data_IF_960365612562
#
_entry.id   IF_960365612562
#
_cell.length_a   1.000
_cell.length_b   1.000
_cell.length_c   1.000
_cell.angle_alpha   90.00
_cell.angle_beta   90.00
_cell.angle_gamma   90.00
#
_symmetry.space_group_name_H-M   'P 1'
#
loop_
_entity.id
_entity.type
_entity.pdbx_description
1 polymer ?
#
# COMPACT_ATOMS: atom_id res chain seq x y z
N UNK A 1 73.08 -39.06 10.93
CA UNK A 1 72.33 -38.46 11.84
C UNK A 1 70.78 -38.29 12.07
N UNK A 2 70.35 -38.78 13.08
CA UNK A 2 68.58 -38.50 12.73
C UNK A 2 68.26 -36.93 13.23
N UNK A 3 66.83 -36.91 12.94
CA UNK A 3 65.76 -36.24 13.38
C UNK A 3 64.85 -35.03 12.17
N UNK A 4 63.84 -35.32 11.96
CA UNK A 4 62.50 -34.71 12.26
C UNK A 4 62.45 -33.62 12.03
N UNK A 5 61.20 -32.76 11.87
CA UNK A 5 59.94 -33.30 11.51
C UNK A 5 59.41 -31.88 11.24
N UNK A 6 58.26 -31.96 9.52
CA UNK A 6 57.07 -30.69 9.94
C UNK A 6 57.39 -29.55 8.62
N UNK A 7 56.24 -30.57 7.71
CA UNK A 7 55.07 -30.42 7.14
C UNK A 7 54.45 -28.91 6.61
N UNK A 8 54.01 -28.10 5.66
CA UNK A 8 52.73 -28.44 4.79
C UNK A 8 53.36 -28.29 3.49
N UNK A 9 52.53 -28.96 2.71
CA UNK A 9 51.25 -29.14 1.67
C UNK A 9 51.54 -27.76 0.60
N UNK A 10 52.19 -28.90 -0.70
CA UNK A 10 51.66 -28.66 -2.46
C UNK A 10 51.10 -30.04 -2.70
N UNK A 11 49.09 -29.19 -2.86
CA UNK A 11 48.91 -29.93 -4.19
C UNK A 11 48.28 -29.55 -4.89
N UNK A 12 48.87 -29.88 -5.99
CA UNK A 12 48.15 -30.48 -7.57
C UNK A 12 47.25 -31.59 -7.46
N UNK A 13 46.29 -31.57 -8.03
CA UNK A 13 45.97 -32.72 -8.60
C UNK A 13 44.61 -31.84 -9.88
N UNK A 14 45.55 -32.06 -10.73
CA UNK A 14 44.07 -32.03 -12.03
C UNK A 14 44.45 -32.88 -12.97
N UNK A 15 43.33 -33.98 -12.93
CA UNK A 15 42.85 -34.70 -14.23
C UNK A 15 41.57 -34.66 -14.62
N UNK A 16 40.92 -34.33 -15.42
CA UNK A 16 41.08 -34.07 -17.13
C UNK A 16 39.23 -35.56 -16.93
N UNK A 17 38.24 -35.26 -17.06
CA UNK A 17 37.53 -35.80 -18.58
C UNK A 17 36.87 -37.13 -18.33
N UNK A 18 35.42 -36.82 -18.32
CA UNK A 18 34.47 -37.12 -19.78
C UNK A 18 32.77 -37.50 -19.10
N UNK A 19 32.19 -36.46 -20.12
CA UNK A 19 30.81 -36.69 -20.53
C UNK A 19 29.13 -37.62 -19.66
N UNK A 20 28.87 -37.07 -19.38
CA UNK A 20 27.28 -37.49 -19.51
C UNK A 20 26.14 -36.16 -20.45
N UNK A 21 25.85 -36.15 -21.19
CA UNK A 21 24.59 -35.37 -21.75
C UNK A 21 23.61 -35.85 -21.28
N UNK A 22 22.77 -34.49 -21.72
CA UNK A 22 21.43 -34.22 -21.78
C UNK A 22 20.43 -33.46 -20.94
N UNK A 23 19.85 -32.92 -21.40
CA UNK A 23 18.54 -31.86 -21.38
C UNK A 23 17.68 -31.57 -19.94
N UNK A 24 17.28 -30.37 -19.92
CA UNK A 24 17.00 -29.45 -20.76
C UNK A 24 16.57 -28.19 -19.49
N UNK A 25 16.75 -26.53 -19.33
CA UNK A 25 15.95 -25.89 -19.43
C UNK A 25 14.54 -25.42 -20.41
N UNK A 26 13.30 -24.97 -19.71
CA UNK A 26 13.63 -23.22 -19.81
C UNK A 26 11.94 -23.13 -18.80
N UNK A 27 11.73 -21.95 -18.56
CA UNK A 27 11.62 -20.57 -18.82
C UNK A 27 11.24 -19.59 -17.57
N UNK A 28 12.55 -18.41 -17.79
CA UNK A 28 11.89 -17.10 -17.66
C UNK A 28 10.77 -16.49 -17.92
N UNK A 29 9.88 -15.44 -17.21
CA UNK A 29 9.10 -14.46 -18.03
C UNK A 29 9.11 -13.29 -16.99
N UNK A 30 10.00 -12.31 -17.10
CA UNK A 30 9.49 -10.66 -16.92
C UNK A 30 10.50 -9.93 -17.92
N UNK A 31 9.92 -9.86 -19.15
CA UNK A 31 10.29 -9.07 -20.15
C UNK A 31 9.98 -7.98 -19.98
N UNK A 32 10.40 -6.55 -19.97
CA UNK A 32 10.28 -5.18 -20.36
C UNK A 32 10.69 -4.97 -22.09
N UNK A 33 9.76 -5.74 -22.89
CA UNK A 33 10.12 -5.82 -24.13
C UNK A 33 9.53 -4.45 -24.80
N UNK A 34 10.26 -3.52 -24.91
CA UNK A 34 9.86 -2.33 -26.24
C UNK A 34 10.55 -3.06 -27.66
N UNK A 35 9.19 -2.80 -28.75
CA UNK A 35 9.43 -2.81 -29.90
C UNK A 35 10.77 -2.35 -30.78
N UNK A 36 11.93 -3.11 -30.77
CA UNK A 36 13.23 -2.63 -31.87
C UNK A 36 12.89 -3.55 -33.22
N UNK A 37 12.35 -3.46 -34.05
CA UNK A 37 11.86 -3.64 -34.99
C UNK A 37 13.20 -3.46 -36.03
N UNK A 38 14.22 -4.35 -35.83
CA UNK A 38 15.51 -4.37 -36.83
C UNK A 38 15.76 -5.82 -36.65
N UNK A 39 15.54 -6.26 -38.52
CA UNK A 39 16.38 -8.20 -38.47
C UNK A 39 17.44 -8.21 -39.04
N UNK A 40 18.12 -8.95 -37.64
CA UNK A 40 19.46 -9.34 -37.85
C UNK A 40 20.04 -10.71 -36.36
N UNK A 41 20.37 -11.17 -36.57
CA UNK A 41 21.23 -12.40 -35.60
C UNK A 41 21.14 -11.72 -34.15
N UNK A 42 20.31 -12.45 -33.34
CA UNK A 42 19.30 -11.87 -32.24
C UNK A 42 20.88 -11.86 -31.08
N UNK A 43 22.07 -10.31 -30.90
CA UNK A 43 22.59 -10.11 -30.02
C UNK A 43 21.40 -9.87 -28.62
N UNK A 44 21.02 -10.24 -27.88
CA UNK A 44 21.27 -9.67 -26.65
C UNK A 44 21.99 -9.48 -26.08
N UNK A 45 22.18 -7.96 -25.93
CA UNK A 45 22.63 -7.29 -24.55
C UNK A 45 21.99 -7.12 -23.75
N UNK A 46 22.18 -8.33 -22.60
CA UNK A 46 21.92 -8.22 -20.76
C UNK A 46 22.88 -7.02 -20.33
N UNK A 47 21.93 -5.70 -20.38
CA UNK A 47 22.91 -4.49 -19.48
C UNK A 47 22.81 -5.24 -18.32
N UNK A 48 23.64 -5.60 -17.75
CA UNK A 48 23.88 -6.11 -16.28
C UNK A 48 24.23 -4.87 -15.54
N UNK A 49 23.22 -4.34 -15.00
CA UNK A 49 22.98 -2.94 -14.71
C UNK A 49 23.44 -3.20 -13.06
N UNK A 50 24.72 -2.41 -12.56
CA UNK A 50 25.08 -2.92 -10.63
C UNK A 50 23.70 -2.68 -9.92
N UNK A 51 23.64 -3.35 -9.05
CA UNK A 51 22.69 -3.73 -7.62
C UNK A 51 22.90 -2.41 -7.59
N UNK A 52 21.42 -1.63 -7.14
CA UNK A 52 21.24 -0.39 -6.26
C UNK A 52 22.04 -0.81 -4.98
N UNK A 53 22.90 0.87 -4.97
CA UNK A 53 23.83 0.81 -3.25
C UNK A 53 22.42 0.31 -2.62
N UNK A 54 23.75 -0.35 -1.34
CA UNK A 54 22.40 -0.72 -0.21
C UNK A 54 22.07 0.45 0.30
N UNK A 55 20.80 0.61 0.89
CA UNK A 55 20.18 1.50 1.93
C UNK A 55 20.60 1.41 2.88
N UNK A 56 20.02 2.45 3.63
CA UNK A 56 20.28 2.78 5.20
C UNK A 56 19.13 1.49 5.84
N UNK A 57 19.52 0.81 6.79
CA UNK A 57 18.67 -0.31 7.31
C UNK A 57 17.28 0.79 8.24
N UNK A 58 17.98 2.11 8.69
CA UNK A 58 17.16 2.52 9.24
C UNK A 58 15.86 3.32 8.26
N UNK A 59 16.26 3.78 6.96
CA UNK A 59 15.11 4.11 5.80
C UNK A 59 14.31 2.96 5.54
N UNK A 60 15.02 1.76 5.58
CA UNK A 60 13.97 0.79 5.22
C UNK A 60 13.23 0.33 6.32
N UNK A 61 13.45 0.29 7.47
CA UNK A 61 12.52 0.11 8.73
C UNK A 61 11.41 0.86 8.97
N UNK A 62 12.10 2.45 8.88
CA UNK A 62 11.12 3.44 8.38
C UNK A 62 9.98 3.19 7.47
N UNK A 63 10.30 2.63 6.11
CA UNK A 63 9.54 2.24 5.35
C UNK A 63 8.59 1.39 5.30
N UNK A 64 9.01 -0.09 6.07
CA UNK A 64 8.59 -1.27 6.83
C UNK A 64 7.11 -0.77 7.37
N UNK A 65 7.38 0.31 8.52
CA UNK A 65 6.28 0.74 9.17
C UNK A 65 5.51 2.08 8.14
N UNK A 66 5.65 2.61 7.59
CA UNK A 66 4.67 2.94 6.90
C UNK A 66 4.09 1.75 5.63
N UNK A 67 4.52 0.82 5.43
CA UNK A 67 3.54 -0.29 4.65
C UNK A 67 2.49 -0.50 5.72
N UNK A 68 3.05 -1.29 7.13
CA UNK A 68 2.37 -1.69 7.58
C UNK A 68 0.93 -0.62 8.11
N UNK A 69 1.33 0.73 8.37
CA UNK A 69 0.46 1.83 8.76
C UNK A 69 -0.29 1.88 7.60
N UNK A 70 -0.41 1.37 6.32
CA UNK A 70 -1.17 1.38 5.20
C UNK A 70 -2.13 0.52 5.22
N UNK A 71 -1.72 -0.92 5.82
CA UNK A 71 -2.82 -2.32 6.24
C UNK A 71 -3.72 -1.43 7.07
N UNK A 72 -3.73 -0.61 7.74
CA UNK A 72 -4.75 -0.30 9.30
C UNK A 72 -5.66 0.46 8.33
N UNK A 73 -6.98 0.39 9.38
CA UNK A 73 -8.00 0.63 9.05
C UNK A 73 -7.74 2.65 8.36
N UNK A 74 -8.27 3.21 7.56
CA UNK A 74 -7.81 4.27 7.59
C UNK A 74 -8.51 5.47 7.60
N UNK A 75 -9.48 5.14 8.66
CA UNK A 75 -10.84 5.55 9.39
C UNK A 75 -10.09 5.67 11.10
N UNK A 76 -8.93 4.71 11.66
CA UNK A 76 -8.20 4.60 12.45
C UNK A 76 -7.40 5.71 12.73
N UNK A 77 -6.83 6.42 12.06
CA UNK A 77 -6.39 7.68 12.25
C UNK A 77 -7.63 9.19 12.95
N UNK A 78 -8.86 8.58 12.22
CA UNK A 78 -9.52 9.97 12.94
C UNK A 78 -10.06 9.43 14.47
N UNK A 79 -10.37 8.13 14.79
CA UNK A 79 -10.73 7.79 16.08
C UNK A 79 -9.96 7.82 17.34
N UNK A 80 -8.83 7.89 16.88
CA UNK A 80 -7.39 8.17 17.94
C UNK A 80 -7.06 9.27 17.99
N UNK A 81 -6.47 9.90 18.85
CA UNK A 81 -5.49 11.21 19.22
C UNK A 81 -4.06 10.35 18.81
N UNK A 82 -3.45 11.44 18.59
CA UNK A 82 -1.56 11.34 18.47
C UNK A 82 -1.20 10.89 19.81
N UNK A 83 -1.65 10.84 20.51
CA UNK A 83 -1.18 10.30 21.89
C UNK A 83 -1.44 8.83 22.11
N UNK A 84 -2.78 8.73 21.82
CA UNK A 84 -3.37 7.40 21.99
C UNK A 84 -2.78 6.59 21.03
N UNK A 85 -2.49 6.96 20.06
CA UNK A 85 -1.40 6.43 18.49
C UNK A 85 -0.35 6.38 18.87
N UNK A 86 0.31 7.04 19.87
CA UNK A 86 1.82 6.12 20.49
C UNK A 86 1.70 5.05 21.30
N UNK A 87 -0.05 5.69 22.10
CA UNK A 87 0.21 4.22 23.10
C UNK A 87 -0.12 2.92 22.14
N UNK A 88 -0.78 2.53 21.14
CA UNK A 88 -0.96 1.86 20.75
C UNK A 88 0.22 1.35 19.66
N UNK A 89 1.28 2.07 19.33
CA UNK A 89 2.43 1.87 18.86
C UNK A 89 3.66 1.12 19.68
N UNK A 90 3.38 1.54 21.05
CA UNK A 90 4.04 1.27 22.25
C UNK A 90 3.39 -0.47 22.88
N UNK A 91 2.18 -0.58 22.86
CA UNK A 91 1.65 -1.89 22.90
C UNK A 91 1.76 -2.83 21.41
N UNK A 92 1.99 -2.61 20.20
CA UNK A 92 2.29 -3.14 18.82
C UNK A 92 4.04 -3.57 18.74
N UNK A 93 4.90 -2.67 19.89
CA UNK A 93 6.14 -2.65 19.79
C UNK A 93 6.59 -3.79 20.78
N UNK A 94 5.62 -3.59 22.40
CA UNK A 94 6.23 -4.33 23.64
C UNK A 94 5.71 -6.10 22.73
N UNK A 95 4.18 -6.04 22.00
CA UNK A 95 3.98 -7.34 21.98
C UNK A 95 4.94 -8.24 20.77
N UNK A 96 5.42 -7.38 19.60
CA UNK A 96 6.67 -7.79 18.87
C UNK A 96 7.98 -8.04 19.46
N UNK A 97 8.24 -7.61 19.96
CA UNK A 97 9.43 -7.55 21.33
C UNK A 97 9.31 -8.82 22.56
N UNK A 98 7.96 -9.45 22.84
CA UNK A 98 7.86 -9.80 23.82
C UNK A 98 7.97 -9.77 25.35
N UNK A 99 8.01 -8.00 25.65
CA UNK A 99 7.27 -7.10 26.47
C UNK A 99 6.29 -7.23 27.18
N UNK A 100 5.20 -7.65 26.18
CA UNK A 100 3.74 -7.57 26.54
C UNK A 100 3.79 -8.87 27.57
N UNK A 101 3.40 -8.46 28.82
CA UNK A 101 2.79 -9.89 29.70
C UNK A 101 1.62 -9.56 29.67
N UNK A 102 0.95 -10.46 29.54
CA UNK A 102 -0.47 -11.21 29.95
C UNK A 102 -1.49 -10.42 28.90
N UNK A 103 -0.78 -10.02 27.78
CA UNK A 103 -1.39 -9.83 26.66
C UNK A 103 -2.66 -10.16 25.99
N UNK A 104 -2.84 -11.54 26.00
CA UNK A 104 -4.05 -12.09 25.76
C UNK A 104 -5.72 -11.84 26.84
N UNK A 105 -4.97 -11.60 28.41
CA UNK A 105 -5.74 -11.69 28.97
C UNK A 105 -6.34 -10.10 29.11
N UNK A 106 -5.59 -9.27 28.59
CA UNK A 106 -5.62 -7.26 28.89
C UNK A 106 -6.75 -7.30 27.20
N UNK A 107 -6.58 -7.72 26.14
CA UNK A 107 -7.64 -8.49 25.01
C UNK A 107 -8.96 -8.61 25.53
N UNK A 108 -8.67 -9.99 26.68
CA UNK A 108 -10.22 -10.24 26.77
C UNK A 108 -10.75 -9.29 27.81
N UNK A 109 -10.19 -9.03 28.36
CA UNK A 109 -10.86 -7.96 29.83
C UNK A 109 -11.38 -6.56 28.69
N UNK A 110 -10.29 -6.12 27.71
CA UNK A 110 -10.72 -4.73 27.48
C UNK A 110 -11.45 -4.79 26.09
N UNK A 111 -11.39 -6.01 25.44
CA UNK A 111 -12.11 -6.04 24.39
C UNK A 111 -13.31 -5.68 23.37
N UNK A 112 -14.15 -5.90 24.78
CA UNK A 112 -15.69 -5.39 24.49
C UNK A 112 -16.20 -3.40 24.68
N UNK A 113 -15.23 -2.84 25.76
CA UNK A 113 -14.69 -1.44 26.12
C UNK A 113 -14.45 -0.88 24.95
N UNK A 114 -13.08 -1.58 24.52
CA UNK A 114 -12.41 -0.90 23.03
C UNK A 114 -13.08 -0.96 22.07
N UNK A 115 -13.94 -2.07 21.60
CA UNK A 115 -14.94 -2.07 20.56
C UNK A 115 -16.35 -0.74 20.79
N UNK A 116 -16.70 -0.79 21.88
CA UNK A 116 -17.99 0.05 22.10
C UNK A 116 -17.32 1.49 22.57
N UNK A 117 -15.90 2.00 22.46
CA UNK A 117 -15.42 3.43 22.18
C UNK A 117 -14.84 3.35 21.26
N UNK A 118 -14.59 2.80 19.95
CA UNK A 118 -14.23 2.74 18.94
C UNK A 118 -15.55 3.08 17.70
N UNK A 119 -16.91 2.25 18.45
CA UNK A 119 -18.04 2.62 17.57
C UNK A 119 -18.44 3.85 17.95
N UNK A 120 -18.20 4.31 19.35
CA UNK A 120 -18.68 5.78 19.69
C UNK A 120 -18.10 6.67 19.08
N UNK A 121 -17.29 6.51 19.05
CA UNK A 121 -16.31 7.73 18.28
C UNK A 121 -16.26 7.49 16.63
N UNK A 122 -16.73 6.47 16.03
CA UNK A 122 -17.01 6.48 14.58
C UNK A 122 -18.70 6.91 14.50
N UNK A 123 -19.45 6.84 15.57
CA UNK A 123 -20.93 7.49 15.53
C UNK A 123 -20.65 9.36 15.54
N UNK A 124 -19.61 9.69 16.30
CA UNK A 124 -19.78 10.84 16.65
C UNK A 124 -18.79 11.84 15.47
N UNK A 125 -17.65 10.79 14.87
CA UNK A 125 -17.69 11.90 13.72
C UNK A 125 -18.73 11.38 12.65
N UNK A 126 -19.64 10.48 12.20
CA UNK A 126 -20.55 10.62 11.15
C UNK A 126 -21.77 11.51 11.60
N UNK A 127 -21.93 11.90 12.76
CA UNK A 127 -22.96 13.22 13.44
C UNK A 127 -22.45 14.42 12.60
N UNK A 128 -20.79 14.64 13.15
CA UNK A 128 -20.06 15.44 12.96
C UNK A 128 -19.82 16.14 11.41
N UNK A 129 -20.02 15.23 10.63
CA UNK A 129 -19.42 14.93 9.00
C UNK A 129 -21.48 15.29 8.42
N UNK A 130 -22.09 14.26 9.00
CA UNK A 130 -23.62 15.05 8.96
C UNK A 130 -23.70 16.26 8.69
N UNK A 131 -23.72 17.11 10.02
CA UNK A 131 -24.14 18.36 10.57
C UNK A 131 -22.96 19.11 9.64
N UNK A 132 -22.00 19.25 9.14
CA UNK A 132 -20.84 19.68 8.33
C UNK A 132 -21.64 19.50 6.77
N UNK A 133 -21.84 18.40 6.69
CA UNK A 133 -22.81 18.62 5.22
C UNK A 133 -23.70 18.99 4.79
N UNK A 134 -25.13 19.11 6.16
CA UNK A 134 -26.35 19.53 5.84
C UNK A 134 -26.09 21.10 6.19
N UNK A 135 -25.14 21.62 6.95
CA UNK A 135 -24.51 23.07 6.51
C UNK A 135 -24.03 23.39 5.20
N UNK A 136 -23.46 22.48 4.61
CA UNK A 136 -22.89 23.13 3.42
C UNK A 136 -23.96 23.10 2.18
N UNK A 137 -24.99 21.99 2.43
CA UNK A 137 -26.37 22.17 1.74
C UNK A 137 -27.15 23.05 1.82
N UNK A 138 -27.28 23.91 2.77
CA UNK A 138 -28.46 24.47 3.24
C UNK A 138 -27.17 26.13 2.48
N UNK A 139 -25.96 26.37 2.71
CA UNK A 139 -25.24 27.43 1.79
C UNK A 139 -25.32 27.04 0.67
N UNK A 140 -25.21 25.73 0.02
CA UNK A 140 -25.16 26.37 -1.40
C UNK A 140 -26.80 26.13 -2.31
N UNK A 141 -28.02 25.79 -1.23
CA UNK A 141 -29.11 26.26 -1.44
C UNK A 141 -29.16 27.54 -1.47
N UNK A 142 -28.68 28.62 -0.60
CA UNK A 142 -29.01 29.96 -0.66
C UNK A 142 -28.35 30.86 -1.97
N UNK A 143 -27.37 29.83 -2.58
CA UNK A 143 -26.63 30.59 -3.87
C UNK A 143 -27.81 30.91 -4.57
N UNK A 144 -27.43 32.45 -5.54
CA UNK A 144 -28.10 32.71 -6.84
C UNK A 144 -28.52 31.62 -7.69
N UNK A 145 -29.27 31.36 -8.30
CA UNK A 145 -29.36 30.40 -9.01
C UNK A 145 -29.17 29.00 -8.67
N UNK A 146 -29.13 28.80 -7.55
CA UNK A 146 -29.13 27.35 -7.03
C UNK A 146 -30.73 26.76 -7.12
N UNK A 147 -30.92 25.44 -7.32
CA UNK A 147 -32.42 24.85 -7.19
C UNK A 147 -32.34 23.68 -6.12
N UNK A 148 -33.01 23.42 -5.25
CA UNK A 148 -33.01 21.90 -4.59
C UNK A 148 -34.25 21.30 -5.26
N UNK A 149 -33.94 20.21 -5.66
CA UNK A 149 -34.90 18.90 -6.20
C UNK A 149 -35.32 18.22 -5.15
N UNK A 150 -36.97 17.25 -5.19
CA UNK A 150 -37.20 16.90 -4.89
C UNK A 150 -37.09 15.80 -3.62
N UNK A 151 -35.56 15.37 -4.80
CA UNK A 151 -34.59 14.20 -3.75
C UNK A 151 -33.82 14.96 -3.01
N UNK A 152 -33.71 16.22 -2.57
CA UNK A 152 -32.88 16.59 -2.00
C UNK A 152 -31.07 17.24 -2.37
N UNK A 153 -31.19 17.10 -3.78
CA UNK A 153 -30.02 17.21 -4.40
C UNK A 153 -29.78 18.81 -4.39
N UNK A 154 -29.19 19.40 -4.32
CA UNK A 154 -28.62 20.85 -4.93
C UNK A 154 -28.27 20.75 -6.10
N UNK A 155 -28.68 21.63 -6.87
CA UNK A 155 -28.17 22.13 -8.31
C UNK A 155 -28.35 23.65 -8.63
N UNK A 156 -26.50 23.99 -9.45
CA UNK A 156 -26.75 25.37 -9.97
C UNK A 156 -26.12 25.46 -11.39
N UNK A 157 -27.49 25.76 -12.05
CA UNK A 157 -27.08 25.64 -13.38
C UNK A 157 -26.29 27.03 -13.97
N UNK A 158 -24.93 26.48 -14.33
CA UNK A 158 -24.32 27.50 -15.06
C UNK A 158 -24.28 27.86 -16.34
N UNK A 159 -24.46 27.05 -17.66
CA UNK A 159 -24.79 27.32 -18.97
C UNK A 159 -25.87 25.93 -18.92
N UNK A 160 -27.17 26.89 -19.67
CA UNK A 160 -28.12 25.75 -20.03
C UNK A 160 -27.57 25.33 -21.72
N UNK A 161 -27.78 24.32 -21.57
CA UNK A 161 -27.42 23.92 -22.82
C UNK A 161 -29.15 24.09 -23.80
N UNK A 162 -28.77 23.56 -25.09
CA UNK A 162 -29.70 23.52 -26.07
C UNK A 162 -29.68 22.33 -26.81
N UNK A 163 -31.13 21.41 -26.59
CA UNK A 163 -31.23 20.09 -26.89
C UNK A 163 -32.31 19.29 -26.29
N UNK A 164 -32.42 18.06 -26.24
CA UNK A 164 -33.88 17.11 -25.77
C UNK A 164 -33.10 17.11 -24.47
N UNK A 165 -33.64 16.81 -23.43
CA UNK A 165 -33.36 16.42 -21.81
C UNK A 165 -33.35 15.04 -22.21
N UNK A 166 -32.31 14.18 -21.93
CA UNK A 166 -31.84 12.89 -21.52
C UNK A 166 -33.50 12.02 -20.74
N UNK A 167 -33.58 11.13 -21.46
CA UNK A 167 -34.21 9.87 -20.84
C UNK A 167 -34.04 8.95 -20.29
N UNK A 168 -34.80 8.45 -19.29
CA UNK A 168 -34.36 6.96 -18.85
C UNK A 168 -33.16 5.54 -19.37
N UNK A 169 -33.57 5.89 -20.62
CA UNK A 169 -32.94 5.13 -21.72
C UNK A 169 -31.65 5.07 -22.77
N UNK A 170 -31.57 6.99 -22.29
CA UNK A 170 -30.57 7.55 -23.06
C UNK A 170 -29.17 7.44 -22.64
N UNK A 171 -27.98 7.08 -23.92
CA UNK A 171 -26.51 7.32 -22.76
C UNK A 171 -26.13 8.49 -23.06
N UNK A 172 -25.40 9.70 -22.23
CA UNK A 172 -24.91 10.51 -21.93
C UNK A 172 -23.48 10.70 -22.23
N UNK A 173 -22.73 11.54 -22.56
CA UNK A 173 -21.19 12.09 -22.87
C UNK A 173 -21.27 13.49 -21.50
N UNK A 174 -20.43 12.97 -20.69
CA UNK A 174 -20.06 13.84 -19.42
C UNK A 174 -18.46 13.72 -19.68
N UNK A 175 -18.37 15.35 -18.75
CA UNK A 175 -17.53 15.57 -18.47
C UNK A 175 -17.38 16.26 -16.88
N UNK A 176 -17.04 15.71 -15.57
CA UNK A 176 -17.05 16.17 -14.32
C UNK A 176 -16.11 16.05 -13.66
N UNK A 177 -16.30 16.96 -12.67
CA UNK A 177 -15.08 16.89 -11.56
C UNK A 177 -16.08 16.29 -10.13
N UNK A 178 -15.33 15.78 -9.42
CA UNK A 178 -16.01 15.09 -7.98
C UNK A 178 -14.83 15.17 -6.87
#
# INVERSE_FOLDING_TARGET
>A
VAGTMGFTSTSHYGRVGAAFSGITQPHRLTSNRWLALNSGPGVVIEFDMPPPPPKDPDELAYTLGLNMAKQLPPDLKNLLSEDELATCMRGLTDMMLGRATDADAQLRENGDQLNQLLQQRAREQQETAAAAGAELLAAAAAEEGAETTEGGVVVKIIESGVGPFPTAASTVEVHYEG
#
